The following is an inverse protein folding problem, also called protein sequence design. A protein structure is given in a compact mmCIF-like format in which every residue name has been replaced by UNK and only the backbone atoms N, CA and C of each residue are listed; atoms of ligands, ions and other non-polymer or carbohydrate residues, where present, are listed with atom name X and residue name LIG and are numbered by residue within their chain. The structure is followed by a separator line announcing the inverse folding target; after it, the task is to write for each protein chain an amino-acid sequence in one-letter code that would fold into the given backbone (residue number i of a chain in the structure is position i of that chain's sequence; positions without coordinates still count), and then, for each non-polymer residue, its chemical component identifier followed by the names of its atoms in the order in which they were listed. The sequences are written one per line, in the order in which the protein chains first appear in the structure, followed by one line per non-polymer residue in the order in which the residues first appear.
data_IF_590085231659
#
_entry.id   IF_590085231659
#
_cell.length_a   1.000
_cell.length_b   1.000
_cell.length_c   1.000
_cell.angle_alpha   90.00
_cell.angle_beta   90.00
_cell.angle_gamma   90.00
#
_symmetry.space_group_name_H-M   'P 1'
#
loop_
_entity.id
_entity.type
_entity.pdbx_description
1 polymer ?
#
# COMPACT_ATOMS: atom_id res chain seq x y z
N UNK A 1 39.59 -38.64 7.39
CA UNK A 1 39.47 -37.48 8.00
C UNK A 1 39.57 -36.51 7.43
N UNK A 2 40.12 -35.89 6.81
CA UNK A 2 40.67 -34.70 5.84
C UNK A 2 39.08 -34.27 5.00
N UNK A 3 38.29 -34.94 4.62
CA UNK A 3 37.56 -34.56 3.88
C UNK A 3 36.11 -34.42 4.36
N UNK A 4 35.99 -34.75 6.27
CA UNK A 4 34.65 -34.59 7.03
C UNK A 4 34.97 -33.11 7.55
N UNK A 5 36.19 -32.75 7.56
CA UNK A 5 36.08 -31.22 8.09
C UNK A 5 36.03 -30.17 7.21
N UNK A 6 35.91 -30.44 5.81
CA UNK A 6 35.67 -29.29 4.57
C UNK A 6 33.70 -29.20 4.60
N UNK A 7 33.53 -30.41 5.06
CA UNK A 7 31.43 -30.78 4.71
C UNK A 7 31.18 -29.86 6.00
N UNK A 8 31.62 -30.20 6.95
CA UNK A 8 31.15 -29.12 8.48
C UNK A 8 31.55 -27.59 8.33
N UNK A 9 32.54 -27.46 7.63
CA UNK A 9 32.82 -25.95 7.46
C UNK A 9 31.57 -25.43 6.47
N UNK A 10 31.41 -25.97 5.49
CA UNK A 10 30.06 -25.57 4.57
C UNK A 10 28.90 -25.49 5.28
N UNK A 11 29.19 -26.68 6.16
CA UNK A 11 27.63 -26.48 6.72
C UNK A 11 27.16 -25.63 7.53
N UNK A 12 28.40 -25.06 8.27
CA UNK A 12 28.70 -23.71 9.61
C UNK A 12 28.25 -22.37 8.47
N UNK A 13 28.42 -22.40 7.51
CA UNK A 13 28.63 -21.48 6.51
C UNK A 13 27.32 -20.91 6.15
N UNK A 14 26.29 -21.96 5.90
CA UNK A 14 24.86 -21.61 5.86
C UNK A 14 24.39 -21.50 7.01
N UNK A 15 24.44 -21.12 7.95
CA UNK A 15 23.23 -20.95 9.32
C UNK A 15 23.48 -19.26 9.73
N UNK A 16 24.67 -18.59 8.68
CA UNK A 16 24.54 -17.09 9.49
C UNK A 16 24.00 -16.40 8.31
N UNK A 17 22.51 -16.72 7.78
CA UNK A 17 21.67 -16.03 6.65
C UNK A 17 21.16 -14.88 7.45
N UNK A 18 21.94 -13.60 8.21
CA UNK A 18 21.29 -12.37 8.61
C UNK A 18 20.25 -11.80 7.40
N UNK A 19 19.16 -11.49 8.11
CA UNK A 19 17.82 -10.65 7.15
C UNK A 19 19.13 -9.66 6.42
N UNK A 20 19.21 -9.48 5.28
CA UNK A 20 20.88 -8.55 4.82
C UNK A 20 19.55 -7.58 4.18
N UNK A 21 20.16 -5.84 4.20
CA UNK A 21 19.51 -5.02 3.26
C UNK A 21 19.31 -5.45 2.12
N UNK A 22 17.90 -4.93 1.91
CA UNK A 22 17.34 -5.46 0.26
C UNK A 22 17.35 -4.28 -0.35
N UNK A 23 18.14 -4.45 -1.56
CA UNK A 23 18.41 -3.37 -2.70
C UNK A 23 16.98 -3.32 -3.88
N UNK A 24 15.94 -2.79 -3.54
CA UNK A 24 15.17 -2.75 -4.65
C UNK A 24 15.57 -1.71 -5.82
N UNK A 25 14.73 -1.80 -7.13
CA UNK A 25 15.30 -0.81 -7.86
C UNK A 25 14.64 0.67 -7.86
N UNK A 26 15.21 1.59 -8.27
CA UNK A 26 15.08 2.86 -8.03
C UNK A 26 15.88 3.22 -6.96
N UNK A 27 17.02 2.60 -6.45
CA UNK A 27 17.72 3.07 -5.39
C UNK A 27 16.75 2.72 -3.93
N UNK A 28 15.28 2.70 -3.81
CA UNK A 28 14.81 2.26 -2.81
C UNK A 28 15.52 1.27 -2.41
N UNK A 29 15.91 0.84 -0.60
CA UNK A 29 15.95 -0.08 -0.14
C UNK A 29 15.70 -0.60 1.50
N UNK A 30 15.66 -1.57 2.55
CA UNK A 30 15.01 -1.70 3.48
C UNK A 30 16.25 -2.82 4.20
N UNK A 31 16.10 -2.69 5.69
CA UNK A 31 16.53 -3.59 6.38
C UNK A 31 15.69 -4.50 6.66
N UNK A 32 15.42 -5.91 5.80
CA UNK A 32 13.89 -6.51 6.33
C UNK A 32 14.78 -7.26 7.08
N UNK A 33 13.40 -7.76 7.82
CA UNK A 33 13.08 -7.87 9.25
C UNK A 33 13.70 -9.62 8.95
N UNK A 34 13.51 -10.25 10.10
CA UNK A 34 13.68 -11.71 10.31
C UNK A 34 12.51 -12.44 10.15
N UNK A 35 12.55 -13.46 9.12
CA UNK A 35 10.99 -13.98 8.81
C UNK A 35 10.14 -12.81 7.94
N UNK A 36 9.22 -13.64 7.34
CA UNK A 36 8.27 -12.99 6.61
C UNK A 36 6.42 -12.58 7.71
N UNK A 37 5.84 -10.94 6.90
CA UNK A 37 6.64 -10.06 6.32
C UNK A 37 8.04 -9.61 6.89
N UNK A 38 8.57 -9.27 5.65
CA UNK A 38 9.78 -8.17 5.87
C UNK A 38 10.00 -7.28 5.85
N UNK A 39 9.31 -6.51 4.91
CA UNK A 39 8.60 -4.96 4.47
C UNK A 39 7.79 -4.70 5.27
N UNK A 40 7.56 -3.63 6.22
CA UNK A 40 6.97 -2.97 6.87
C UNK A 40 7.07 -1.38 6.58
N UNK A 41 5.96 -0.72 6.37
CA UNK A 41 6.09 0.70 6.40
C UNK A 41 4.69 1.60 6.99
N UNK A 42 4.48 2.57 7.64
CA UNK A 42 3.84 3.50 7.57
C UNK A 42 3.18 4.39 6.52
N UNK A 43 2.00 4.67 6.59
CA UNK A 43 1.52 5.11 5.21
C UNK A 43 0.69 6.49 5.76
N UNK A 44 0.46 7.23 5.65
CA UNK A 44 -0.66 8.91 5.43
C UNK A 44 -1.25 8.82 4.12
N UNK A 45 -2.52 8.88 4.39
CA UNK A 45 -3.41 9.00 2.81
C UNK A 45 -4.42 10.25 2.97
N UNK A 46 -4.84 10.31 2.27
CA UNK A 46 -6.16 11.18 2.19
C UNK A 46 -7.13 10.38 1.05
N UNK A 47 -8.30 10.44 1.08
CA UNK A 47 -9.13 9.60 -0.04
C UNK A 47 -10.99 10.37 0.12
N UNK A 48 -11.46 10.05 -0.96
CA UNK A 48 -12.59 10.69 -1.28
C UNK A 48 -13.56 9.76 -2.51
N UNK A 49 -15.10 10.30 -2.14
CA UNK A 49 -15.47 9.80 -3.34
C UNK A 49 -15.94 10.12 -4.25
N UNK A 50 -16.13 9.62 -5.45
CA UNK A 50 -16.02 10.42 -6.74
C UNK A 50 -17.08 9.48 -7.65
N UNK A 51 -17.84 10.41 -8.72
CA UNK A 51 -18.67 9.62 -9.75
C UNK A 51 -17.90 9.30 -10.93
N UNK A 52 -16.22 9.99 -11.13
CA UNK A 52 -15.38 9.30 -11.94
C UNK A 52 -14.91 7.89 -12.20
N UNK A 53 -15.24 7.29 -12.52
CA UNK A 53 -14.66 5.94 -12.76
C UNK A 53 -13.09 5.84 -13.05
N UNK A 54 -12.35 5.28 -12.37
CA UNK A 54 -10.70 5.02 -12.66
C UNK A 54 -10.48 3.61 -12.77
N UNK A 55 -11.42 2.76 -12.82
CA UNK A 55 -10.63 1.46 -13.33
C UNK A 55 -10.06 1.31 -14.38
N UNK A 56 -10.08 1.97 -15.49
CA UNK A 56 -9.50 2.21 -16.63
C UNK A 56 -7.93 2.86 -16.70
N UNK A 57 -7.40 3.22 -15.64
CA UNK A 57 -6.49 4.75 -15.16
C UNK A 57 -5.31 4.04 -14.61
N UNK A 58 -5.31 2.58 -14.48
CA UNK A 58 -4.66 1.46 -13.52
C UNK A 58 -2.97 1.77 -13.76
N UNK A 59 -2.55 1.92 -15.21
CA UNK A 59 -1.24 1.83 -15.65
C UNK A 59 -0.65 2.78 -16.02
N UNK A 60 -1.58 4.13 -15.99
CA UNK A 60 -1.48 5.98 -16.23
C UNK A 60 -0.90 6.60 -14.99
N UNK A 61 -1.59 6.37 -13.72
CA UNK A 61 -1.94 7.21 -12.77
C UNK A 61 -2.83 8.25 -12.93
N UNK A 62 -3.49 8.22 -14.49
CA UNK A 62 -4.66 9.59 -14.93
C UNK A 62 -6.19 8.95 -14.57
N UNK A 63 -5.97 8.08 -14.08
CA UNK A 63 -7.33 7.60 -13.39
C UNK A 63 -7.55 8.18 -12.18
N UNK A 64 -6.79 9.27 -11.21
CA UNK A 64 -7.26 9.82 -10.04
C UNK A 64 -7.46 11.06 -10.20
N UNK A 65 -6.59 11.86 -11.12
CA UNK A 65 -6.43 12.88 -12.10
C UNK A 65 -7.80 13.49 -12.62
N UNK A 66 -8.54 12.43 -12.79
CA UNK A 66 -9.59 12.86 -13.63
C UNK A 66 -10.68 12.52 -12.58
N UNK A 67 -10.60 12.32 -10.92
CA UNK A 67 -11.42 11.51 -10.30
C UNK A 67 -11.52 13.18 -9.01
N UNK A 68 -10.35 14.58 -9.47
CA UNK A 68 -11.10 15.79 -8.55
C UNK A 68 -11.68 16.37 -8.99
N UNK A 69 -12.21 17.20 -7.44
CA UNK A 69 -13.13 18.50 -8.31
C UNK A 69 -14.37 17.88 -8.35
N UNK A 70 -15.01 18.68 -9.61
CA UNK A 70 -16.45 18.55 -9.84
C UNK A 70 -17.40 17.16 -9.41
N UNK A 71 -16.49 15.85 -9.74
CA UNK A 71 -17.15 14.46 -9.33
C UNK A 71 -16.74 14.07 -8.09
N UNK A 72 -16.33 14.78 -7.10
CA UNK A 72 -15.53 14.32 -5.54
C UNK A 72 -17.24 14.81 -5.22
N UNK A 73 -17.59 13.80 -3.94
CA UNK A 73 -18.76 13.86 -3.29
C UNK A 73 -18.95 13.15 -2.01
N UNK A 74 -19.67 14.19 -1.01
CA UNK A 74 -19.27 14.20 0.17
C UNK A 74 -20.01 12.58 0.75
N UNK A 75 -19.38 11.67 1.38
CA UNK A 75 -19.53 10.36 1.77
C UNK A 75 -20.83 10.46 2.93
N UNK A 76 -21.73 11.13 3.03
CA UNK A 76 -22.82 11.03 3.94
C UNK A 76 -23.87 9.76 2.97
N UNK A 77 -24.55 9.03 4.18
CA UNK A 77 -25.26 7.62 3.76
C UNK A 77 -26.53 8.36 2.53
N UNK A 78 -26.84 9.26 3.01
CA UNK A 78 -27.81 10.18 2.11
C UNK A 78 -27.79 10.47 0.57
N UNK A 79 -26.49 10.74 0.57
CA UNK A 79 -25.77 11.78 -0.50
C UNK A 79 -25.55 10.47 -1.58
N UNK A 80 -24.43 9.39 -1.00
CA UNK A 80 -24.61 8.24 -1.63
C UNK A 80 -25.70 6.85 -2.12
N UNK A 81 -26.71 7.07 -1.31
CA UNK A 81 -27.44 6.92 -1.53
C UNK A 81 -28.15 7.25 -2.99
N UNK A 82 -28.18 8.53 -3.00
CA UNK A 82 -29.13 9.02 -3.99
C UNK A 82 -28.21 8.68 -5.25
N UNK A 83 -26.62 8.33 -5.11
CA UNK A 83 -25.43 8.47 -6.33
C UNK A 83 -25.70 7.08 -6.52
N UNK A 84 -26.31 6.31 -6.01
CA UNK A 84 -26.22 4.40 -6.45
C UNK A 84 -25.82 4.21 -7.92
N UNK A 85 -26.86 4.92 -8.95
CA UNK A 85 -27.29 4.68 -9.94
C UNK A 85 -25.59 5.38 -10.76
N UNK A 86 -25.20 6.17 -9.88
CA UNK A 86 -23.69 6.78 -11.06
C UNK A 86 -22.42 5.82 -10.51
N UNK A 87 -22.38 4.88 -9.69
CA UNK A 87 -21.64 4.51 -8.86
C UNK A 87 -20.67 4.42 -8.39
N UNK A 88 -20.45 5.30 -6.81
CA UNK A 88 -19.63 5.65 -6.36
C UNK A 88 -18.42 5.28 -5.84
N UNK A 89 -17.04 5.76 -6.03
CA UNK A 89 -16.02 5.03 -6.15
C UNK A 89 -15.03 5.98 -5.15
N UNK A 90 -14.60 4.98 -4.25
CA UNK A 90 -13.41 5.81 -3.19
C UNK A 90 -12.26 5.26 -4.38
N UNK A 91 -11.46 6.66 -4.13
CA UNK A 91 -10.05 7.19 -4.56
C UNK A 91 -9.14 7.93 -3.79
N UNK A 92 -8.16 8.06 -3.86
CA UNK A 92 -7.25 8.46 -2.76
C UNK A 92 -5.56 8.61 -2.98
N UNK A 93 -4.78 9.09 -2.69
CA UNK A 93 -3.60 9.60 -2.50
C UNK A 93 -2.90 9.80 -1.07
N UNK A 94 -1.52 9.09 -1.24
CA UNK A 94 -0.86 9.36 -0.18
C UNK A 94 0.80 8.89 -0.13
N UNK A 95 1.24 8.97 1.00
CA UNK A 95 3.03 8.89 0.76
C UNK A 95 3.32 7.70 2.19
N UNK A 96 4.39 6.95 1.55
CA UNK A 96 5.08 6.26 2.39
C UNK A 96 6.19 6.96 3.70
N UNK A 97 5.52 6.44 4.57
CA UNK A 97 6.87 7.28 5.92
C UNK A 97 7.94 6.33 5.62
N UNK A 98 9.05 7.04 5.43
CA UNK A 98 10.20 6.46 5.43
C UNK A 98 11.75 6.92 5.83
N UNK A 99 12.40 6.21 6.39
CA UNK A 99 13.25 6.23 6.88
C UNK A 99 13.26 6.46 8.67
N UNK A 100 11.81 6.07 9.01
CA UNK A 100 11.23 5.88 10.46
C UNK A 100 12.67 5.32 11.07
N UNK A 101 13.62 4.45 10.74
CA UNK A 101 14.59 4.16 11.99
C UNK A 101 13.87 2.50 12.27
N UNK A 102 12.77 1.64 11.57
CA UNK A 102 12.22 0.75 12.13
C UNK A 102 12.79 -0.91 11.29
N UNK A 103 13.30 -1.40 11.35
CA UNK A 103 13.28 -2.71 10.04
C UNK A 103 12.00 -2.89 9.46
N UNK A 104 12.18 -3.38 8.49
CA UNK A 104 11.19 -3.49 7.23
C UNK A 104 11.12 -2.08 6.39
N UNK A 105 11.45 -0.86 6.80
CA UNK A 105 10.86 0.25 6.33
C UNK A 105 11.86 0.83 5.50
N UNK A 106 10.99 1.25 3.99
CA UNK A 106 11.93 1.92 2.89
C UNK A 106 12.33 2.95 3.15
N UNK A 107 13.66 3.01 2.66
CA UNK A 107 14.63 4.23 2.71
C UNK A 107 14.91 4.55 1.36
N UNK A 108 15.35 5.73 1.22
CA UNK A 108 15.96 5.96 -0.38
C UNK A 108 17.25 7.65 -0.08
N UNK A 109 17.88 7.90 -0.65
CA UNK A 109 18.19 8.98 -0.81
C UNK A 109 17.78 10.50 -1.55
N UNK A 110 16.91 11.14 -0.63
CA UNK A 110 16.31 12.16 -1.48
C UNK A 110 15.50 11.69 -2.66
N UNK A 111 14.92 10.56 -2.32
CA UNK A 111 13.77 10.48 -2.90
C UNK A 111 11.93 10.26 -2.00
N UNK A 112 10.85 10.56 -2.26
CA UNK A 112 9.62 10.16 -2.12
C UNK A 112 8.88 8.76 -2.86
N UNK A 113 8.52 8.00 -2.03
CA UNK A 113 7.72 6.95 -2.12
C UNK A 113 5.76 7.62 -2.02
N UNK A 114 5.22 8.04 -2.96
CA UNK A 114 3.66 8.24 -3.11
C UNK A 114 3.30 7.22 -3.26
N UNK A 115 1.84 7.16 -3.86
CA UNK A 115 0.93 6.39 -3.72
C UNK A 115 -0.74 6.75 -4.21
N UNK A 116 -1.30 6.16 -4.91
CA UNK A 116 -2.33 6.57 -5.55
C UNK A 116 -3.51 5.03 -5.48
N UNK A 117 -4.62 4.91 -5.65
CA UNK A 117 -5.87 3.73 -5.29
C UNK A 117 -6.62 4.37 -5.76
N UNK A 118 -7.56 3.53 -6.41
CA UNK A 118 -8.93 3.29 -6.76
C UNK A 118 -9.74 2.01 -6.90
N UNK A 119 -10.79 2.10 -7.80
CA UNK A 119 -11.61 0.80 -8.55
C UNK A 119 -12.62 0.13 -6.93
N UNK A 120 -12.51 0.93 -5.78
CA UNK A 120 -13.21 0.86 -5.02
C UNK A 120 -14.79 1.04 -4.86
N UNK A 121 -15.85 0.47 -4.86
CA UNK A 121 -17.16 1.07 -5.88
C UNK A 121 -17.63 0.63 -4.76
N UNK A 122 -18.81 1.66 -4.18
CA UNK A 122 -20.31 1.29 -3.71
C UNK A 122 -21.67 0.84 -4.50
N UNK A 123 -21.36 -0.29 -4.43
CA UNK A 123 -22.63 -1.02 -4.90
C UNK A 123 -23.97 -0.72 -4.67
N UNK A 124 -24.53 -0.82 -3.07
CA UNK A 124 -25.70 -0.89 -2.32
C UNK A 124 -25.31 -0.09 -0.94
N UNK A 125 -25.93 -0.10 -0.56
CA UNK A 125 -26.52 0.42 0.91
C UNK A 125 -27.62 -0.34 1.41
N UNK A 126 -27.39 -1.15 2.45
CA UNK A 126 -28.70 -1.93 2.68
C UNK A 126 -29.19 -1.62 4.00
N UNK A 127 -30.29 -2.06 4.24
CA UNK A 127 -30.73 -2.22 5.53
C UNK A 127 -30.21 -3.39 6.64
N UNK A 128 -29.70 -4.08 7.12
CA UNK A 128 -29.12 -4.83 8.06
C UNK A 128 -29.64 -5.16 9.37
N UNK A 129 -30.14 -6.12 9.90
CA UNK A 129 -30.75 -6.07 11.07
C UNK A 129 -29.67 -6.56 11.93
N UNK A 130 -28.84 -5.68 13.25
CA UNK A 130 -27.83 -5.93 14.15
C UNK A 130 -28.62 -6.31 15.39
N UNK A 131 -27.17 -6.75 16.42
CA UNK A 131 -27.90 -6.98 17.70
C UNK A 131 -28.25 -5.78 18.34
N UNK A 132 -27.57 -4.45 17.48
CA UNK A 132 -28.17 -2.94 18.12
C UNK A 132 -29.17 -2.50 17.15
N UNK A 133 -30.11 -2.87 16.77
CA UNK A 133 -31.16 -2.93 16.11
C UNK A 133 -31.17 -2.67 14.14
N UNK A 134 -31.40 -2.62 13.09
CA UNK A 134 -31.37 -2.23 11.63
C UNK A 134 -30.48 -1.29 11.46
N UNK A 135 -29.57 -1.27 10.70
CA UNK A 135 -28.43 -0.24 10.59
C UNK A 135 -28.11 -0.05 8.89
N UNK A 136 -28.11 1.16 8.13
CA UNK A 136 -27.14 1.12 7.07
C UNK A 136 -26.31 0.32 7.00
N UNK A 137 -25.58 -0.63 6.04
CA UNK A 137 -24.30 -1.06 5.94
C UNK A 137 -23.89 -0.70 4.44
N UNK A 138 -23.07 -0.33 4.40
CA UNK A 138 -22.52 -0.19 2.78
C UNK A 138 -21.54 -1.40 1.89
N UNK A 139 -22.42 -2.17 0.99
CA UNK A 139 -21.68 -3.16 0.33
C UNK A 139 -20.55 -2.59 -0.85
N UNK A 140 -19.33 -2.55 -0.23
CA UNK A 140 -18.34 -2.83 -1.16
C UNK A 140 -17.78 -3.37 -2.07
N UNK A 141 -17.64 -2.94 -3.31
CA UNK A 141 -16.85 -4.25 -4.56
C UNK A 141 -15.77 -3.36 -5.10
N UNK A 142 -15.13 -4.45 -4.35
CA UNK A 142 -13.05 -4.62 -4.97
C UNK A 142 -12.76 -4.76 -6.18
N UNK A 143 -13.40 -5.98 -7.01
CA UNK A 143 -12.86 -6.67 -7.95
C UNK A 143 -12.21 -5.81 -9.20
N UNK A 144 -12.16 -4.54 -8.75
CA UNK A 144 -11.11 -4.31 -10.12
C UNK A 144 -10.47 -2.93 -9.15
N UNK A 145 -10.40 -2.67 -8.05
CA UNK A 145 -9.48 -2.14 -7.18
C UNK A 145 -7.65 -2.56 -7.57
N UNK A 146 -7.51 -1.08 -7.26
CA UNK A 146 -5.92 -1.36 -7.87
C UNK A 146 -5.15 -0.38 -6.79
N UNK A 147 -3.94 -0.19 -6.59
CA UNK A 147 -2.92 0.69 -6.00
C UNK A 147 -0.90 0.57 -6.84
N UNK A 148 -0.88 2.00 -7.00
CA UNK A 148 0.50 2.35 -7.54
C UNK A 148 0.82 3.12 -6.40
N UNK A 149 2.23 2.60 -6.56
CA UNK A 149 3.32 3.46 -5.66
C UNK A 149 3.91 4.17 -6.68
N UNK A 150 4.33 5.32 -6.66
CA UNK A 150 5.21 6.07 -7.27
C UNK A 150 6.83 6.39 -6.66
N UNK A 151 7.56 6.89 -7.59
CA UNK A 151 8.92 6.82 -6.83
C UNK A 151 9.65 8.32 -7.48
N UNK A 152 9.52 9.39 -6.19
CA UNK A 152 9.80 10.25 -6.88
C UNK A 152 11.34 11.21 -6.90
N UNK A 153 12.27 11.33 -7.40
CA UNK A 153 13.49 11.92 -7.29
C UNK A 153 13.60 13.49 -7.50
N UNK A 154 12.87 13.71 -8.28
CA UNK A 154 13.39 15.23 -8.94
C UNK A 154 11.95 16.25 -8.04
N UNK A 155 11.00 15.97 -7.97
CA UNK A 155 10.21 16.76 -6.70
C UNK A 155 10.16 16.20 -5.42
N UNK A 156 10.91 15.46 -4.50
CA UNK A 156 10.88 14.77 -3.39
C UNK A 156 10.29 15.52 -2.20
N UNK A 157 9.56 15.73 -1.45
CA UNK A 157 8.69 16.50 -0.20
C UNK A 157 7.99 17.40 -1.18
N UNK A 158 7.49 17.28 -2.58
CA UNK A 158 6.25 18.56 -2.82
C UNK A 158 4.88 18.24 -2.38
N UNK A 159 4.72 16.54 -2.51
CA UNK A 159 3.34 16.39 -1.66
C UNK A 159 3.30 16.58 -0.53
N UNK A 160 2.09 16.78 0.62
CA UNK A 160 1.81 17.24 1.43
C UNK A 160 0.54 17.02 1.37
N UNK A 161 0.05 15.56 2.35
CA UNK A 161 -0.93 14.97 2.76
C UNK A 161 -1.98 16.01 3.69
N UNK A 162 -1.23 16.74 4.66
CA UNK A 162 -1.67 17.50 4.93
C UNK A 162 -2.44 18.66 5.12
N UNK A 163 -1.47 19.22 3.45
CA UNK A 163 -2.33 20.22 2.89
C UNK A 163 -3.79 19.57 1.82
N UNK A 164 -3.81 18.37 1.36
CA UNK A 164 -4.93 17.55 0.66
C UNK A 164 -5.75 17.00 2.02
N UNK A 165 -5.50 16.82 3.28
CA UNK A 165 -6.60 16.79 4.51
C UNK A 165 -7.87 17.92 4.27
N UNK A 166 -7.26 18.89 4.14
CA UNK A 166 -7.77 20.60 4.63
C UNK A 166 -7.95 21.39 3.02
N UNK A 167 -7.84 20.91 2.05
CA UNK A 167 -8.11 21.22 0.40
C UNK A 167 -9.33 22.02 0.18
N UNK A 168 -9.16 22.39 -0.70
CA UNK A 168 -10.27 22.57 -2.02
C UNK A 168 -9.76 22.35 -3.33
N UNK A 169 -10.67 21.99 -3.96
CA UNK A 169 -10.89 21.01 -5.06
C UNK A 169 -9.24 21.32 -6.00
N UNK A 170 -8.87 22.57 -5.99
CA UNK A 170 -7.48 23.08 -6.82
C UNK A 170 -6.07 22.77 -6.10
N UNK A 171 -6.36 22.46 -4.69
CA UNK A 171 -5.48 22.14 -3.96
C UNK A 171 -4.99 20.90 -3.87
N UNK A 172 -5.96 19.84 -3.89
CA UNK A 172 -6.12 18.51 -3.94
C UNK A 172 -5.64 18.18 -5.18
N UNK A 173 -6.27 18.65 -6.72
CA UNK A 173 -5.78 18.40 -7.93
C UNK A 173 -4.52 18.38 -7.85
N UNK A 174 -3.75 19.56 -7.35
CA UNK A 174 -1.71 19.86 -7.18
C UNK A 174 -1.42 18.77 -6.82
N UNK A 175 -2.21 18.35 -5.33
CA UNK A 175 -1.54 17.25 -4.84
C UNK A 175 -1.70 15.98 -5.32
N UNK A 176 -2.51 15.59 -5.94
CA UNK A 176 -2.75 14.22 -6.77
C UNK A 176 -1.37 14.08 -8.36
N UNK A 177 -1.25 15.37 -8.83
CA UNK A 177 -0.16 15.79 -9.32
C UNK A 177 1.02 15.83 -8.75
N UNK A 178 1.41 15.92 -7.28
CA UNK A 178 2.68 15.62 -6.98
C UNK A 178 2.52 13.99 -6.65
N UNK A 179 1.45 13.75 -6.01
CA UNK A 179 1.53 12.15 -5.41
C UNK A 179 1.83 10.99 -6.80
N UNK A 180 1.74 11.72 -7.94
CA UNK A 180 1.58 10.86 -9.43
C UNK A 180 2.48 11.18 -10.48
N UNK A 181 3.32 12.09 -9.74
CA UNK A 181 4.72 12.26 -11.27
C UNK A 181 5.72 11.87 -11.45
N UNK A 182 5.76 10.78 -10.12
CA UNK A 182 7.52 10.31 -9.97
C UNK A 182 7.15 8.72 -11.29
N UNK A 183 8.28 8.18 -11.09
CA UNK A 183 8.55 6.91 -11.65
C UNK A 183 7.38 5.57 -11.29
N UNK A 184 6.72 4.76 -12.23
CA UNK A 184 6.08 4.09 -11.42
C UNK A 184 6.55 2.89 -10.90
N UNK A 185 6.84 2.61 -9.42
CA UNK A 185 7.49 1.65 -8.91
C UNK A 185 7.21 0.79 -8.49
N UNK A 186 5.58 0.15 -7.96
CA UNK A 186 4.78 -0.79 -7.99
C UNK A 186 3.67 -0.85 -8.16
N UNK A 187 3.10 -1.78 -8.95
CA UNK A 187 1.19 -1.75 -9.28
C UNK A 187 1.03 -3.10 -8.96
N UNK A 188 -0.16 -2.49 -8.42
CA UNK A 188 -1.27 -3.77 -7.99
C UNK A 188 -2.19 -3.85 -7.76
N UNK A 189 -2.96 -4.91 -7.78
CA UNK A 189 -4.54 -5.15 -7.50
C UNK A 189 -4.95 -5.64 -6.58
N UNK A 190 -5.96 -5.54 -5.81
CA UNK A 190 -6.31 -5.69 -4.59
C UNK A 190 -7.20 -7.33 -5.17
N UNK A 191 -6.85 -8.37 -4.43
CA UNK A 191 -7.38 -9.55 -4.39
C UNK A 191 -8.61 -9.80 -2.96
N UNK A 192 -8.31 -9.62 -1.82
CA UNK A 192 -9.30 -8.85 -0.88
C UNK A 192 -9.46 -7.95 -0.58
N UNK A 193 -10.32 -7.45 0.00
CA UNK A 193 -10.64 -6.38 0.40
C UNK A 193 -11.98 -5.94 2.06
N UNK A 194 -12.04 -5.75 2.61
CA UNK A 194 -12.73 -5.91 3.77
C UNK A 194 -13.17 -3.87 4.70
N UNK A 195 -14.23 -3.46 5.05
CA UNK A 195 -14.34 -2.45 5.47
C UNK A 195 -14.91 -2.58 6.71
N UNK A 196 -14.71 -2.00 7.64
CA UNK A 196 -15.04 -1.83 8.70
C UNK A 196 -15.66 -0.74 9.54
N UNK A 197 -16.70 -0.20 9.60
CA UNK A 197 -17.16 0.61 9.56
C UNK A 197 -16.65 1.34 11.35
N UNK A 198 -16.38 2.72 11.74
CA UNK A 198 -16.29 2.92 12.74
C UNK A 198 -17.65 2.93 13.57
N UNK A 199 -17.70 2.81 15.08
CA UNK A 199 -19.43 1.86 15.55
C UNK A 199 -19.37 3.75 15.87
N UNK A 200 -19.03 4.39 16.18
CA UNK A 200 -19.59 5.45 16.25
C UNK A 200 -20.28 6.32 14.74
N UNK A 201 -20.09 5.93 13.98
CA UNK A 201 -20.59 6.60 12.45
C UNK A 201 -21.25 5.42 12.21
N UNK A 202 -21.66 4.05 12.63
CA UNK A 202 -22.80 2.95 12.29
C UNK A 202 -24.01 3.24 12.78
N UNK A 203 -23.20 3.97 14.48
CA UNK A 203 -24.68 4.37 15.19
C UNK A 203 -25.53 5.44 14.80
N UNK A 204 -24.99 6.17 14.62
CA UNK A 204 -25.71 7.47 13.50
C UNK A 204 -25.83 7.47 12.05
N UNK A 205 -25.90 5.90 12.05
CA UNK A 205 -26.43 5.81 9.98
C UNK A 205 -25.22 6.76 8.92
N UNK A 206 -24.10 6.62 9.76
CA UNK A 206 -23.22 7.64 9.16
C UNK A 206 -22.02 6.37 8.33
N UNK A 207 -22.24 5.48 8.46
CA UNK A 207 -21.06 4.24 8.03
C UNK A 207 -19.59 4.44 7.60
N UNK A 208 -20.09 5.47 6.38
CA UNK A 208 -19.27 5.80 5.27
C UNK A 208 -18.41 6.91 6.01
N UNK A 209 -18.42 7.56 6.86
CA UNK A 209 -17.92 8.63 7.84
C UNK A 209 -16.99 8.71 8.16
N UNK A 210 -16.54 7.30 8.52
CA UNK A 210 -15.30 6.82 9.34
C UNK A 210 -15.35 5.38 9.52
N UNK A 211 -14.21 5.35 9.36
CA UNK A 211 -13.82 3.43 9.83
C UNK A 211 -12.45 2.99 9.59
N UNK A 212 -12.08 1.36 8.97
CA UNK A 212 -11.11 1.05 9.12
C UNK A 212 -10.72 -0.25 7.66
N UNK A 213 -9.88 0.02 6.64
CA UNK A 213 -10.13 -1.32 5.75
C UNK A 213 -8.37 -2.19 6.08
N UNK A 214 -8.67 -3.35 5.29
CA UNK A 214 -7.66 -4.28 5.38
C UNK A 214 -7.84 -4.97 3.98
N UNK A 215 -6.46 -5.16 3.59
CA UNK A 215 -6.85 -5.47 2.34
C UNK A 215 -5.67 -6.54 1.96
N UNK A 216 -5.67 -7.40 0.82
CA UNK A 216 -4.13 -7.91 -0.01
C UNK A 216 -4.58 -7.83 -1.40
N UNK A 217 -3.13 -7.56 -1.38
CA UNK A 217 -2.80 -7.01 -3.02
C UNK A 217 -1.76 -8.75 -3.73
N UNK A 218 -2.32 -7.99 -5.15
CA UNK A 218 -1.46 -8.68 -5.63
C UNK A 218 -0.54 -7.96 -7.09
N UNK A 219 1.25 -8.43 -6.68
CA UNK A 219 2.08 -7.08 -7.66
C UNK A 219 1.85 -7.22 -9.23
N UNK A 220 1.63 -6.69 -9.70
CA UNK A 220 1.14 -6.69 -11.59
C UNK A 220 2.01 -5.64 -12.21
N UNK A 221 2.38 -4.75 -11.30
CA UNK A 221 4.22 -3.67 -12.39
C UNK A 221 4.79 -3.60 -11.74
N UNK A 222 5.25 -2.66 -12.09
CA UNK A 222 6.83 -1.65 -11.69
C UNK A 222 8.04 -1.85 -11.48
N UNK A 223 8.83 -1.03 -11.74
CA UNK A 223 10.38 -1.25 -12.18
C UNK A 223 10.47 -2.05 -10.66
N UNK A 224 10.07 -1.86 -9.33
CA UNK A 224 10.31 -3.09 -7.97
C UNK A 224 9.69 -4.68 -8.03
N UNK A 225 9.13 -4.58 -9.10
CA UNK A 225 7.77 -5.60 -9.02
C UNK A 225 8.48 -7.12 -8.73
N UNK A 226 10.08 -7.06 -9.37
CA UNK A 226 10.59 -8.16 -8.93
C UNK A 226 11.50 -8.34 -7.78
N UNK A 227 11.58 -7.88 -6.68
CA UNK A 227 11.87 -7.50 -5.47
C UNK A 227 10.81 -8.00 -4.43
N UNK A 228 9.43 -8.21 -4.97
CA UNK A 228 8.06 -8.99 -3.97
C UNK A 228 8.35 -10.29 -4.49
N UNK A 229 7.53 -11.14 -3.27
CA UNK A 229 7.62 -12.82 -3.80
C UNK A 229 5.63 -12.79 -4.65
N UNK A 230 6.19 -13.46 -5.87
CA UNK A 230 4.67 -13.75 -6.08
C UNK A 230 4.12 -15.21 -5.78
N UNK A 231 4.41 -15.81 -4.75
CA UNK A 231 3.29 -16.69 -4.46
C UNK A 231 4.52 -17.34 -2.72
N UNK A 232 3.75 -17.40 -1.53
CA UNK A 232 3.35 -18.74 -0.50
C UNK A 232 2.10 -18.71 -0.02
N UNK A 233 1.70 -19.65 -0.25
CA UNK A 233 0.13 -20.25 0.44
C UNK A 233 0.12 -20.13 1.91
N UNK A 234 0.13 -18.75 2.35
CA UNK A 234 0.19 -18.26 3.96
C UNK A 234 0.36 -16.51 4.00
N UNK A 235 -0.66 -15.91 3.35
CA UNK A 235 -1.48 -14.33 3.83
C UNK A 235 -0.63 -13.55 3.77
N UNK A 236 0.52 -13.39 2.85
CA UNK A 236 1.42 -12.66 2.58
C UNK A 236 1.93 -11.91 1.42
N UNK A 237 1.06 -11.48 0.34
CA UNK A 237 1.54 -10.60 -0.93
C UNK A 237 1.73 -8.72 -0.54
N UNK A 238 0.62 -8.69 -0.04
CA UNK A 238 1.05 -7.43 0.84
C UNK A 238 -0.32 -7.28 1.41
N UNK A 239 -0.45 -6.86 2.96
CA UNK A 239 -1.54 -6.79 3.96
C UNK A 239 -1.09 -5.96 4.40
N UNK A 240 -2.41 -4.76 4.90
CA UNK A 240 -2.69 -3.61 5.43
C UNK A 240 -3.46 -3.90 6.73
N UNK A 241 -2.65 -2.97 7.90
CA UNK A 241 -3.66 -3.70 9.20
C UNK A 241 -3.46 -1.68 9.71
N UNK A 242 -5.19 -1.33 9.92
CA UNK A 242 -5.64 -0.50 10.15
C UNK A 242 -5.25 0.76 9.87
N UNK A 243 -5.67 0.05 8.18
CA UNK A 243 -6.25 1.78 7.33
C UNK A 243 -7.57 1.86 8.12
N UNK A 244 -6.91 3.21 8.80
CA UNK A 244 -8.26 4.14 9.55
C UNK A 244 -8.29 5.48 8.73
N UNK A 245 -9.69 5.90 8.32
CA UNK A 245 -9.84 7.00 7.93
C UNK A 245 -10.99 7.55 8.01
N UNK A 246 -11.13 9.19 8.13
CA UNK A 246 -12.22 10.09 8.78
C UNK A 246 -12.47 11.42 8.21
N UNK A 247 -13.55 11.30 7.20
CA UNK A 247 -14.55 12.61 7.10
C UNK A 247 -14.95 13.14 8.00
N UNK A 248 -15.21 12.90 9.32
CA UNK A 248 -15.27 14.37 9.90
C UNK A 248 -14.42 14.88 11.04
N UNK A 249 -15.18 16.03 11.16
CA UNK A 249 -14.37 16.67 12.10
C UNK A 249 -14.12 16.07 13.12
N UNK A 250 -12.97 15.96 14.28
CA UNK A 250 -12.40 15.20 15.43
C UNK A 250 -13.53 15.79 16.56
N UNK A 251 -14.39 16.65 16.28
CA UNK A 251 -15.61 17.61 16.98
C UNK A 251 -16.79 17.28 17.33
N UNK A 252 -17.19 16.52 15.96
CA UNK A 252 -18.58 16.04 15.23
C UNK A 252 -19.08 14.79 16.15
N UNK A 253 -19.52 14.55 17.12
CA UNK A 253 -19.71 12.99 17.58
C UNK A 253 -21.05 12.17 17.21
N UNK A 254 -21.60 12.89 16.10
CA UNK A 254 -22.74 12.47 15.61
C UNK A 254 -22.17 12.27 13.40
N UNK A 255 -21.34 12.65 13.56
CA UNK A 255 -20.80 12.42 11.85
C UNK A 255 -21.86 13.41 11.12
N UNK A 256 -22.34 14.23 11.55
CA UNK A 256 -23.37 14.98 10.86
C UNK A 256 -22.84 15.61 9.83
N UNK A 257 -21.19 16.24 9.92
CA UNK A 257 -20.86 17.45 8.77
C UNK A 257 -19.86 16.33 8.43
N UNK A 258 -19.77 16.21 7.60
CA UNK A 258 -18.34 15.21 6.35
C UNK A 258 -17.79 16.39 5.35
N UNK A 259 -16.68 15.94 5.08
CA UNK A 259 -15.63 16.75 4.36
C UNK A 259 -15.78 15.86 3.20
N UNK A 260 -15.52 16.51 1.78
CA UNK A 260 -15.16 15.81 0.52
C UNK A 260 -14.16 15.16 0.37
N UNK A 261 -12.84 15.48 1.43
CA UNK A 261 -11.75 14.80 1.48
C UNK A 261 -11.52 14.09 2.84
N UNK A 262 -11.19 13.30 3.12
CA UNK A 262 -10.98 13.02 4.53
C UNK A 262 -9.62 13.56 5.00
N UNK A 263 -9.97 13.69 6.46
CA UNK A 263 -9.22 15.00 7.14
C UNK A 263 -7.92 14.52 8.00
N UNK A 264 -8.12 12.34 7.90
CA UNK A 264 -6.97 11.81 8.19
C UNK A 264 -7.20 10.20 7.68
N UNK A 265 -5.97 10.09 7.42
CA UNK A 265 -5.77 8.92 6.16
C UNK A 265 -4.45 7.90 7.34
N UNK A 266 -4.14 6.99 7.75
CA UNK A 266 -2.87 6.36 7.95
C UNK A 266 -3.03 4.93 8.11
N UNK A 267 -2.30 4.53 8.49
CA UNK A 267 -2.07 2.51 8.89
C UNK A 267 -0.61 2.28 8.46
N UNK A 268 -0.72 0.55 8.33
CA UNK A 268 0.56 0.28 8.17
C UNK A 268 0.67 -0.65 6.60
N UNK A 269 1.17 -0.71 6.15
CA UNK A 269 1.30 -2.17 4.53
C UNK A 269 2.35 -2.54 5.41
N UNK A 270 2.04 -4.14 5.02
CA UNK A 270 3.37 -5.03 5.12
C UNK A 270 3.49 -5.90 3.98
N UNK A 271 4.92 -6.16 3.55
CA UNK A 271 4.55 -7.24 2.16
C UNK A 271 5.87 -8.44 2.50
N UNK A 272 5.57 -9.71 2.07
CA UNK A 272 7.02 -10.67 2.11
C UNK A 272 7.86 -10.25 0.26
N UNK A 273 9.13 -9.87 0.83
CA UNK A 273 10.47 -9.43 -0.10
C UNK A 273 11.30 -10.60 -0.42
N UNK A 274 11.58 -10.77 -1.65
CA UNK A 274 12.70 -11.41 -1.87
C UNK A 274 14.16 -11.38 -1.25
N UNK A 275 14.82 -11.29 -0.17
CA UNK A 275 15.76 -11.16 0.64
C UNK A 275 16.90 -11.12 -0.30
N UNK A 276 17.78 -9.91 -0.42
CA UNK A 276 18.75 -9.94 -1.30
C UNK A 276 19.83 -11.14 -1.20
N UNK A 277 19.96 -11.47 -2.06
CA UNK A 277 20.54 -12.63 -3.26
C UNK A 277 22.41 -12.78 -2.54
N UNK A 278 22.40 -12.71 -1.20
CA UNK A 278 23.64 -12.81 -0.56
C UNK A 278 24.37 -14.36 -0.75
N UNK A 279 23.20 -15.40 -0.59
CA UNK A 279 23.19 -16.79 -1.21
C UNK A 279 23.79 -16.75 -2.64
N UNK A 280 23.33 -15.72 -3.49
CA UNK A 280 24.11 -16.51 -4.85
C UNK A 280 25.49 -15.96 -4.72
N UNK A 281 25.95 -14.67 -4.61
CA UNK A 281 26.95 -14.62 -4.02
C UNK A 281 27.91 -15.48 -3.27
N UNK A 282 27.76 -15.91 -2.54
CA UNK A 282 28.42 -17.08 -1.86
C UNK A 282 28.84 -18.07 -2.44
N UNK A 283 27.32 -18.63 -3.11
CA UNK A 283 27.47 -19.83 -4.02
C UNK A 283 28.34 -19.93 -5.27
N UNK A 284 28.55 -18.50 -5.68
CA UNK A 284 29.68 -17.99 -6.42
C UNK A 284 30.53 -18.01 -6.58
N UNK A 285 30.81 -17.63 -5.10
CA UNK A 285 32.44 -17.43 -4.24
C UNK A 285 33.12 -19.18 -4.08
N UNK A 286 32.03 -19.84 -3.47
CA UNK A 286 32.00 -21.31 -3.73
C UNK A 286 32.39 -22.07 -4.92
N UNK A 287 31.94 -21.79 -5.82
CA UNK A 287 32.18 -22.87 -7.10
C UNK A 287 33.34 -22.19 -7.61
N UNK A 288 33.59 -20.50 -7.68
CA UNK A 288 34.82 -19.89 -7.90
C UNK A 288 36.13 -20.70 -7.51
N UNK A 289 35.87 -20.95 -5.39
CA UNK A 289 36.91 -21.60 -4.51
C UNK A 289 37.48 -23.03 -5.24
N UNK A 290 36.20 -23.96 -5.37
CA UNK A 290 35.91 -25.36 -5.77
C UNK A 290 37.12 -25.17 -6.88
N UNK A 291 36.58 -24.36 -8.11
CA UNK A 291 37.47 -24.69 -9.85
C UNK A 291 38.78 -23.93 -9.49
N UNK A 292 39.68 -23.41 -8.31
CA UNK A 292 40.83 -23.21 -7.76
C UNK A 292 41.44 -24.35 -7.12
N UNK A 293 40.72 -25.04 -6.41
CA UNK A 293 41.32 -26.06 -5.82
C UNK A 293 41.79 -27.58 -6.33
N UNK A 294 40.20 -27.61 -7.50
CA UNK A 294 40.25 -28.68 -8.47
C UNK A 294 41.53 -28.16 -9.29
N UNK A 295 42.01 -27.18 -9.83
CA UNK A 295 43.17 -27.18 -10.73
C UNK A 295 44.08 -27.37 -9.89
N UNK A 296 44.48 -27.09 -8.57
CA UNK A 296 45.91 -26.78 -7.69
C UNK A 296 46.07 -28.90 -7.65
N UNK A 297 44.96 -28.99 -7.80
CA UNK A 297 44.92 -30.72 -7.80
C UNK A 297 45.55 -31.51 -8.84
N UNK A 298 45.53 -30.90 -9.97
CA UNK A 298 46.20 -31.66 -11.49
C UNK A 298 47.29 -31.20 -11.78
N UNK A 299 47.77 -30.36 -11.27
CA UNK A 299 49.37 -29.84 -11.15
C UNK A 299 50.15 -30.30 -9.74
#
# INVERSE_FOLDING_TARGET
MKKLALAATLALACSSANAGVVSAAGGVYWDALAGQPNFESTVDYTQWWTTTNTATGQDTGAGVNSAVDANAVTPSMTNLTSLLGDRPELVGIGEFLMNTGNGGNPSCSGCELTFSFGGIFLEDITMEDTVFGPRLTPQINADAAWLNIYLDYDNAGEFDVSAAATANAATIATEVGQATNGTLWLSTMLEEFSYTPDFGALFYDQALAAGSSQFLVDVTGGIAQNNFLPFFNLMYEANTRGLSSSFSEGNDPTFSTQKLYALTGDGTVQAATISAPSTLAFMGLGLFGLAFAARRRNK
#
